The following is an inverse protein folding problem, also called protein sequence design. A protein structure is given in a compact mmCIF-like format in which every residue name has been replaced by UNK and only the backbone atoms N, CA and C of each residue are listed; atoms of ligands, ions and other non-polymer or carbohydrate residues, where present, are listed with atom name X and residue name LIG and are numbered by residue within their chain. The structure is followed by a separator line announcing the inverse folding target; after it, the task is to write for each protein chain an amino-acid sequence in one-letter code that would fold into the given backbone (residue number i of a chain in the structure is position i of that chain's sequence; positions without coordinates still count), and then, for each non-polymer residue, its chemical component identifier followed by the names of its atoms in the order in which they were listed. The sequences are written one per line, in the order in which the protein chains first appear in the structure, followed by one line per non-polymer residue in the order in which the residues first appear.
data_IF_629059835813
#
_entry.id   IF_629059835813
#
_cell.length_a   1.000
_cell.length_b   1.000
_cell.length_c   1.000
_cell.angle_alpha   90.00
_cell.angle_beta   90.00
_cell.angle_gamma   90.00
#
_symmetry.space_group_name_H-M   'P 1'
#
loop_
_entity.id
_entity.type
_entity.pdbx_description
1 polymer ?
#
# COMPACT_ATOMS: atom_id res chain seq x y z
N UNK A 1 19.32 24.79 4.65
CA UNK A 1 20.45 24.20 4.67
C UNK A 1 20.16 22.38 3.75
N UNK A 2 19.57 22.53 2.51
CA UNK A 2 19.47 21.32 1.91
C UNK A 2 20.50 20.21 2.38
N UNK A 3 20.79 19.49 3.62
CA UNK A 3 21.26 18.21 3.75
C UNK A 3 20.97 16.97 2.58
N UNK A 4 21.92 17.24 1.90
CA UNK A 4 22.17 15.99 1.26
C UNK A 4 21.56 14.75 2.05
N UNK A 5 20.63 14.28 1.69
CA UNK A 5 20.15 12.32 2.42
C UNK A 5 20.68 11.85 1.83
N UNK A 6 21.86 11.29 3.05
CA UNK A 6 22.81 10.35 2.60
C UNK A 6 22.12 8.60 1.31
N UNK A 7 23.05 8.00 0.83
CA UNK A 7 22.36 7.19 0.48
C UNK A 7 22.02 5.98 2.07
N UNK A 8 22.85 5.96 2.76
CA UNK A 8 22.56 5.18 3.57
C UNK A 8 21.36 5.56 4.43
N UNK A 9 21.06 6.66 4.40
CA UNK A 9 19.67 6.83 5.07
C UNK A 9 18.55 6.26 4.56
N UNK A 10 18.52 6.84 3.29
CA UNK A 10 17.37 6.32 2.41
C UNK A 10 17.01 4.74 2.36
N UNK A 11 18.63 4.07 2.44
CA UNK A 11 18.27 2.63 2.46
C UNK A 11 18.03 2.19 3.87
N UNK A 12 18.45 2.53 4.69
CA UNK A 12 17.52 2.58 6.25
C UNK A 12 16.34 2.15 6.30
N UNK A 13 15.33 3.52 5.89
CA UNK A 13 14.15 3.52 6.33
C UNK A 13 13.59 2.18 4.82
N UNK A 14 14.47 1.99 3.88
CA UNK A 14 13.58 1.38 2.90
C UNK A 14 13.49 0.08 3.51
N UNK A 15 14.43 -0.53 4.09
CA UNK A 15 14.41 -1.99 4.82
C UNK A 15 13.68 -1.64 5.76
N UNK A 16 12.94 -1.01 6.54
CA UNK A 16 12.25 -0.65 7.53
C UNK A 16 10.43 -0.88 6.97
N UNK A 17 10.78 0.30 6.15
CA UNK A 17 9.41 0.42 5.59
C UNK A 17 8.42 -1.00 4.93
N UNK A 18 10.13 -1.86 4.18
CA UNK A 18 9.81 -3.21 3.46
C UNK A 18 8.87 -4.07 5.02
N UNK A 19 9.75 -4.10 6.32
CA UNK A 19 9.62 -4.96 7.19
C UNK A 19 8.11 -4.45 7.79
N UNK A 20 7.74 -2.81 7.77
CA UNK A 20 6.99 -2.52 8.08
C UNK A 20 5.18 -2.80 7.58
N UNK A 21 5.40 -2.84 5.94
CA UNK A 21 4.63 -3.23 5.17
C UNK A 21 4.32 -4.95 5.37
N UNK A 22 5.27 -5.55 5.25
CA UNK A 22 4.88 -7.33 5.46
C UNK A 22 4.35 -7.41 6.64
N UNK A 23 4.60 -6.67 7.82
CA UNK A 23 3.43 -6.83 9.17
C UNK A 23 2.16 -6.07 8.95
N UNK A 24 2.21 -4.85 8.10
CA UNK A 24 0.78 -4.48 7.97
C UNK A 24 0.19 -5.21 6.93
N UNK A 25 0.73 -5.88 5.93
CA UNK A 25 0.15 -7.01 5.01
C UNK A 25 -0.91 -8.41 5.99
N UNK A 26 0.48 -8.76 6.84
CA UNK A 26 0.01 -10.09 8.11
C UNK A 26 -1.07 -9.89 8.75
N UNK A 27 -0.78 -8.25 9.46
CA UNK A 27 -2.15 -7.99 10.25
C UNK A 27 -3.46 -7.67 10.05
N UNK A 28 -3.35 -7.49 7.68
CA UNK A 28 -4.77 -7.37 7.81
C UNK A 28 -5.17 -7.76 6.58
N UNK A 29 -4.39 -9.13 6.44
CA UNK A 29 -4.63 -10.46 5.58
C UNK A 29 -4.56 -9.84 4.39
N UNK A 30 -3.54 -9.00 3.79
CA UNK A 30 -3.71 -8.20 2.14
C UNK A 30 -2.79 -9.46 1.14
N UNK A 31 -2.33 -10.47 1.59
CA UNK A 31 -1.64 -11.16 0.43
C UNK A 31 -2.48 -12.32 -0.09
N UNK A 32 -3.33 -11.87 -0.83
CA UNK A 32 -4.13 -13.17 -1.56
C UNK A 32 -3.83 -13.31 -3.13
N UNK A 33 -2.30 -12.71 -3.37
CA UNK A 33 -1.70 -13.32 -4.75
C UNK A 33 -0.30 -12.27 -4.86
N UNK A 34 0.64 -12.44 -3.64
CA UNK A 34 1.63 -11.69 -3.42
C UNK A 34 1.80 -10.25 -3.04
N UNK A 35 1.86 -9.84 -2.21
CA UNK A 35 2.45 -8.52 -2.09
C UNK A 35 3.21 -8.01 -1.77
N UNK A 36 4.08 -6.87 -2.54
CA UNK A 36 5.60 -6.11 -2.58
C UNK A 36 5.25 -4.86 -2.78
N UNK A 37 6.85 -4.32 -2.32
CA UNK A 37 6.68 -2.94 -2.54
C UNK A 37 8.34 -2.95 -3.82
N UNK A 38 7.85 -1.56 -4.62
CA UNK A 38 8.72 -1.35 -5.54
C UNK A 38 9.24 0.02 -5.12
N UNK A 39 10.57 0.29 -5.84
CA UNK A 39 11.03 1.80 -5.47
C UNK A 39 11.51 2.29 -6.59
N UNK A 40 11.12 3.22 -7.05
CA UNK A 40 11.15 3.98 -8.18
C UNK A 40 12.79 5.08 -7.78
N UNK A 41 13.40 5.81 -9.29
CA UNK A 41 14.51 6.37 -9.21
C UNK A 41 14.44 7.41 -8.24
N UNK A 42 13.01 7.94 -7.73
CA UNK A 42 13.25 8.75 -6.73
C UNK A 42 12.96 8.34 -5.14
N UNK A 43 12.93 7.38 -5.28
CA UNK A 43 12.75 6.59 -3.82
C UNK A 43 11.48 6.40 -3.40
N UNK A 44 10.49 7.02 -4.24
CA UNK A 44 9.25 6.62 -3.13
C UNK A 44 9.06 5.06 -3.31
N UNK A 45 8.38 4.77 -2.87
CA UNK A 45 7.98 3.24 -2.59
C UNK A 45 6.61 3.12 -2.70
N UNK A 46 6.47 2.39 -4.13
CA UNK A 46 5.25 1.78 -4.32
C UNK A 46 4.48 0.35 -3.33
N UNK A 47 3.49 0.40 -2.97
CA UNK A 47 3.00 -0.62 -2.22
C UNK A 47 1.79 -1.28 -2.55
N UNK A 48 2.26 -2.28 -3.39
CA UNK A 48 1.27 -3.21 -4.25
C UNK A 48 0.81 -4.51 -2.70
N UNK A 49 -0.78 -5.10 -3.54
CA UNK A 49 -1.03 -6.03 -2.66
C UNK A 49 -2.07 -6.58 -3.53
N UNK A 50 -2.92 -7.80 -3.56
CA UNK A 50 -4.03 -8.11 -3.92
C UNK A 50 -5.07 -8.56 -3.14
N UNK A 51 -6.43 -7.77 -2.93
CA UNK A 51 -7.74 -8.82 -2.11
C UNK A 51 -7.89 -9.97 -3.00
N UNK A 52 -9.13 -10.92 -2.29
CA UNK A 52 -9.23 -11.80 -2.26
C UNK A 52 -10.02 -12.28 -3.93
N UNK A 53 -10.48 -11.16 -4.12
CA UNK A 53 -11.21 -11.61 -6.05
C UNK A 53 -10.09 -11.04 -6.69
N UNK A 54 -9.04 -11.26 -6.74
CA UNK A 54 -8.06 -10.09 -8.04
C UNK A 54 -8.33 -8.43 -7.86
N UNK A 55 -8.78 -7.82 -6.80
CA UNK A 55 -8.22 -6.34 -7.34
C UNK A 55 -7.37 -6.08 -6.60
N UNK A 56 -6.18 -5.60 -7.40
CA UNK A 56 -5.11 -5.02 -7.29
C UNK A 56 -5.07 -3.59 -7.12
N UNK A 57 -4.35 -3.36 -5.45
CA UNK A 57 -4.27 -2.33 -5.16
C UNK A 57 -2.92 -1.78 -5.34
N UNK A 58 -2.77 -0.31 -5.43
CA UNK A 58 -1.15 0.08 -5.93
C UNK A 58 -1.49 1.58 -5.10
N UNK A 59 -1.19 2.03 -3.71
CA UNK A 59 -0.37 3.46 -3.06
C UNK A 59 0.86 3.57 -3.30
N UNK A 60 0.87 4.83 -3.34
CA UNK A 60 2.22 5.42 -3.28
C UNK A 60 2.99 5.78 -1.60
N UNK A 61 3.74 5.86 -1.17
CA UNK A 61 4.28 6.24 0.04
C UNK A 61 5.51 7.01 -0.81
N UNK A 62 5.24 8.28 0.07
CA UNK A 62 6.28 9.27 -0.05
C UNK A 62 7.32 9.47 0.98
N UNK A 63 7.97 8.44 0.32
CA UNK A 63 9.64 7.81 1.51
C UNK A 63 10.18 9.19 1.78
N UNK A 64 10.55 10.33 0.82
CA UNK A 64 11.16 11.28 0.35
C UNK A 64 10.58 12.42 1.40
N UNK A 65 9.55 12.51 1.53
CA UNK A 65 8.79 13.79 2.11
C UNK A 65 8.60 12.85 3.77
N UNK A 66 8.39 11.48 4.17
CA UNK A 66 8.70 11.37 5.37
C UNK A 66 9.77 11.35 6.19
N UNK A 67 10.82 11.28 5.45
CA UNK A 67 12.20 11.58 5.86
C UNK A 67 12.42 13.07 5.96
N UNK A 68 11.62 13.90 4.93
CA UNK A 68 12.23 15.02 5.68
C UNK A 68 11.38 15.32 6.90
N UNK A 69 10.27 15.20 6.90
CA UNK A 69 8.85 15.48 8.05
C UNK A 69 9.55 14.84 9.51
N UNK A 70 11.04 13.52 8.98
CA UNK A 70 11.22 13.03 10.08
C UNK A 70 12.56 12.63 10.22
N UNK A 71 13.58 13.61 10.13
CA UNK A 71 14.73 13.31 9.75
C UNK A 71 15.56 12.23 10.54
N UNK A 72 16.62 11.89 9.98
CA UNK A 72 17.31 10.24 10.74
C UNK A 72 18.06 10.96 12.26
N UNK A 73 18.25 12.08 12.50
CA UNK A 73 19.04 12.79 13.43
C UNK A 73 17.37 12.37 14.45
N UNK A 74 16.53 12.75 14.19
CA UNK A 74 15.34 12.54 15.09
C UNK A 74 14.99 10.96 15.48
N UNK A 75 14.96 10.41 14.07
CA UNK A 75 14.56 8.58 13.72
C UNK A 75 15.39 7.98 14.95
N UNK A 76 16.86 8.27 14.86
CA UNK A 76 17.51 7.16 15.96
C UNK A 76 17.34 7.76 17.09
N UNK A 77 16.46 8.57 17.53
CA UNK A 77 16.36 8.76 18.96
C UNK A 77 15.42 7.66 19.28
N UNK A 78 14.45 7.32 18.60
CA UNK A 78 13.74 6.61 18.79
C UNK A 78 14.24 5.14 19.01
N UNK A 79 13.33 4.35 19.41
CA UNK A 79 13.66 2.95 19.80
C UNK A 79 13.34 2.59 18.51
N UNK A 80 13.57 1.26 18.15
CA UNK A 80 12.97 0.79 16.98
C UNK A 80 11.58 -0.10 16.60
N UNK A 81 10.78 0.04 18.09
CA UNK A 81 8.98 -0.09 18.25
C UNK A 81 8.80 0.99 17.63
N UNK A 82 9.20 2.09 18.43
CA UNK A 82 8.51 3.48 17.96
C UNK A 82 8.71 4.12 16.23
N UNK A 83 10.35 3.67 16.09
CA UNK A 83 10.49 4.29 14.53
C UNK A 83 9.29 3.18 13.58
N UNK A 84 9.51 1.90 13.55
CA UNK A 84 8.60 0.76 13.32
C UNK A 84 6.58 1.49 12.73
N UNK A 85 6.30 2.09 14.14
CA UNK A 85 5.07 2.55 14.62
C UNK A 85 4.89 3.84 13.88
N UNK A 86 5.58 4.77 13.85
CA UNK A 86 5.45 6.06 12.93
C UNK A 86 5.74 5.68 11.44
N UNK A 87 6.30 4.70 10.74
CA UNK A 87 5.92 4.25 9.69
C UNK A 87 4.77 3.48 9.35
N UNK A 88 4.24 2.46 10.25
CA UNK A 88 3.06 2.17 10.13
C UNK A 88 1.85 3.25 10.49
N UNK A 89 1.77 4.01 10.94
CA UNK A 89 0.78 4.78 10.97
C UNK A 89 0.51 5.91 9.77
N UNK A 90 2.23 6.06 9.22
CA UNK A 90 2.11 6.76 7.72
C UNK A 90 1.24 6.05 6.81
N UNK A 91 1.78 4.79 6.68
CA UNK A 91 1.38 3.76 5.72
C UNK A 91 0.00 3.28 5.71
N UNK A 92 -0.62 3.32 7.09
CA UNK A 92 -2.10 3.57 7.35
C UNK A 92 -2.54 4.24 6.66
N UNK A 93 -1.96 5.70 6.83
CA UNK A 93 -2.71 6.89 6.15
C UNK A 93 -2.38 6.85 4.97
N UNK A 94 -1.69 6.50 4.19
CA UNK A 94 -1.81 6.26 3.00
C UNK A 94 -2.70 5.02 2.31
N UNK A 95 -2.97 4.03 2.73
CA UNK A 95 -3.71 3.09 2.34
C UNK A 95 -5.22 3.30 2.38
N UNK A 96 -5.48 4.13 3.75
CA UNK A 96 -7.36 4.46 4.03
C UNK A 96 -7.13 5.76 2.52
N UNK A 97 -5.97 6.47 2.50
CA UNK A 97 -6.77 7.36 0.91
C UNK A 97 -6.54 6.32 -0.59
N UNK A 98 -5.85 5.19 -0.38
CA UNK A 98 -5.83 4.81 -1.37
C UNK A 98 -7.58 4.07 -1.65
N UNK A 99 -7.96 3.53 -0.35
CA UNK A 99 -9.19 2.94 0.01
C UNK A 99 -10.52 3.87 -0.50
N UNK A 100 -10.19 4.80 0.07
CA UNK A 100 -11.46 6.05 -0.38
C UNK A 100 -11.41 6.50 -1.51
N UNK A 101 -10.42 6.60 -2.36
CA UNK A 101 -10.97 6.82 -3.84
C UNK A 101 -10.66 5.88 -4.59
N UNK A 102 -10.43 4.37 -4.27
CA UNK A 102 -10.85 3.39 -4.88
C UNK A 102 -12.63 3.56 -6.01
N UNK A 103 -12.34 3.65 -7.10
CA UNK A 103 -13.28 3.89 -7.75
C UNK A 103 -13.08 2.04 -8.88
N UNK A 104 -14.40 1.44 -8.86
CA UNK A 104 -14.77 0.00 -9.25
C UNK A 104 -14.83 0.10 -10.60
N UNK A 105 -15.57 1.06 -11.02
CA UNK A 105 -16.52 1.49 -12.61
C UNK A 105 -14.85 2.10 -13.27
N UNK A 106 -14.22 2.63 -13.20
CA UNK A 106 -12.65 2.79 -13.19
C UNK A 106 -11.82 1.83 -13.58
N UNK A 107 -11.39 1.21 -12.67
CA UNK A 107 -10.92 -0.23 -12.21
C UNK A 107 -11.55 -1.13 -13.52
N UNK A 108 -12.70 -1.51 -13.59
CA UNK A 108 -13.30 -2.31 -14.03
C UNK A 108 -12.63 -1.87 -16.10
N UNK A 109 -13.12 -0.95 -16.21
CA UNK A 109 -12.55 -0.13 -17.55
C UNK A 109 -11.19 -0.22 -17.98
N UNK A 110 -10.55 -0.14 -17.32
CA UNK A 110 -9.06 -0.18 -17.40
C UNK A 110 -9.06 -2.13 -17.52
N UNK A 111 -9.39 -2.58 -16.66
CA UNK A 111 -8.69 -3.72 -16.59
C UNK A 111 -9.49 -4.81 -17.63
N UNK A 112 -10.61 -4.16 -18.06
CA UNK A 112 -11.72 -5.81 -18.45
C UNK A 112 -11.46 -5.71 -20.22
N UNK A 113 -11.16 -6.94 -20.87
CA UNK A 113 -11.56 -7.01 -22.14
C UNK A 113 -11.97 -8.37 -22.48
N UNK A 114 -12.77 -8.68 -23.42
CA UNK A 114 -12.96 -10.03 -24.00
C UNK A 114 -11.77 -11.02 -23.69
N UNK A 115 -10.64 -10.68 -24.21
CA UNK A 115 -9.47 -11.49 -23.92
C UNK A 115 -9.67 -12.31 -22.37
N UNK A 116 -9.66 -11.11 -21.05
CA UNK A 116 -9.39 -11.19 -19.96
C UNK A 116 -10.22 -12.07 -19.71
N UNK A 117 -11.43 -11.90 -20.01
CA UNK A 117 -12.86 -13.11 -19.42
C UNK A 117 -12.76 -14.12 -19.85
N UNK A 118 -12.21 -14.34 -21.30
CA UNK A 118 -11.91 -15.59 -21.56
C UNK A 118 -10.94 -16.45 -20.71
N UNK A 119 -9.94 -15.52 -20.53
CA UNK A 119 -8.51 -16.14 -19.76
C UNK A 119 -9.10 -16.62 -18.07
N UNK A 120 -9.74 -15.51 -17.72
CA UNK A 120 -10.34 -15.68 -16.52
C UNK A 120 -11.59 -16.46 -16.57
N UNK A 121 -12.12 -16.91 -17.12
CA UNK A 121 -13.87 -17.41 -17.75
C UNK A 121 -14.64 -16.80 -16.67
N UNK A 122 -14.32 -15.47 -16.91
CA UNK A 122 -15.79 -14.74 -16.04
C UNK A 122 -16.41 -14.31 -17.34
N UNK A 123 -17.51 -13.11 -16.94
CA UNK A 123 -18.44 -12.61 -18.22
C UNK A 123 -17.96 -11.03 -16.82
N UNK A 124 -18.44 -9.87 -18.32
CA UNK A 124 -18.14 -8.91 -17.44
C UNK A 124 -19.45 -8.42 -16.21
N UNK A 125 -20.36 -8.73 -15.89
CA UNK A 125 -21.19 -8.90 -14.62
C UNK A 125 -21.08 -9.89 -13.35
N UNK A 126 -19.86 -10.43 -13.46
CA UNK A 126 -19.37 -11.59 -12.94
C UNK A 126 -17.90 -10.68 -12.01
N UNK A 127 -17.27 -10.57 -13.15
CA UNK A 127 -16.05 -9.42 -12.75
C UNK A 127 -16.42 -8.35 -12.13
N UNK A 128 -17.29 -7.83 -12.20
CA UNK A 128 -17.65 -6.29 -11.81
C UNK A 128 -17.65 -6.87 -9.82
N UNK A 129 -18.72 -8.03 -10.08
CA UNK A 129 -19.24 -8.29 -8.65
C UNK A 129 -18.20 -8.69 -7.82
N UNK A 130 -16.82 -9.48 -8.44
CA UNK A 130 -16.18 -9.61 -7.38
C UNK A 130 -14.93 -8.12 -7.31
N UNK A 131 -15.05 -7.35 -7.69
CA UNK A 131 -14.44 -6.04 -7.74
C UNK A 131 -14.91 -5.37 -6.45
N UNK A 132 -16.86 -5.76 -6.39
CA UNK A 132 -17.01 -4.85 -5.47
C UNK A 132 -16.95 -5.80 -4.21
N UNK A 133 -17.13 -7.33 -4.00
CA UNK A 133 -17.09 -8.25 -3.20
C UNK A 133 -15.31 -7.85 -2.13
N UNK A 134 -14.34 -7.39 -3.22
CA UNK A 134 -13.42 -6.77 -2.86
C UNK A 134 -12.84 -5.29 -2.28
N UNK A 135 -13.82 -4.38 -2.88
CA UNK A 135 -13.90 -2.91 -2.16
C UNK A 135 -14.75 -3.03 -0.72
N UNK A 136 -15.56 -4.18 -0.76
CA UNK A 136 -16.07 -4.03 0.66
C UNK A 136 -15.13 -4.53 2.04
N UNK A 137 -14.29 -5.23 1.01
CA UNK A 137 -12.97 -6.12 1.72
C UNK A 137 -12.29 -5.29 2.51
N UNK A 138 -11.78 -4.35 1.55
CA UNK A 138 -11.18 -3.41 1.82
C UNK A 138 -11.90 -2.50 2.78
N UNK A 139 -12.87 -1.79 2.81
CA UNK A 139 -13.93 -0.80 3.36
C UNK A 139 -13.68 -1.62 4.94
N UNK A 140 -13.92 -2.88 5.09
CA UNK A 140 -13.72 -3.16 6.59
C UNK A 140 -12.76 -2.97 6.86
N UNK A 141 -11.80 -3.04 6.44
CA UNK A 141 -9.88 -2.92 6.80
C UNK A 141 -9.75 -1.36 7.34
N UNK A 142 -10.65 -0.69 6.78
CA UNK A 142 -10.32 1.19 6.69
C UNK A 142 -11.09 1.34 7.84
N UNK A 143 -12.47 0.57 7.93
CA UNK A 143 -13.12 0.67 9.23
C UNK A 143 -12.10 0.53 10.56
N UNK A 144 -11.54 -0.82 10.43
CA UNK A 144 -10.84 -1.52 11.51
C UNK A 144 -9.60 -0.58 11.95
N UNK A 145 -9.11 -0.01 10.95
CA UNK A 145 -7.92 0.97 11.35
C UNK A 145 -7.99 2.40 12.14
N UNK A 146 -9.27 2.96 11.49
CA UNK A 146 -9.83 4.32 12.28
C UNK A 146 -10.81 3.95 13.52
N UNK A 147 -10.77 2.61 14.17
CA UNK A 147 -11.49 2.44 14.86
C UNK A 147 -12.65 2.78 15.46
N UNK A 148 -13.91 2.25 14.18
CA UNK A 148 -15.10 2.44 14.12
C UNK A 148 -16.01 0.96 13.78
#
# INVERSE_FOLDING_TARGET
MNGLMTISTISNYRVLLEEVFEEFVQEYQLDHGGAWIEFDIENNAFCIFEAPKQLKVRFMFELYDFILDYPEEEFKKLSEQERKEELADALRGHFLHAVSELDIDDYFDEKWSPEFGRENHLRPSQYIKQLQEDKAYLIQIYHEIIGQ
#
